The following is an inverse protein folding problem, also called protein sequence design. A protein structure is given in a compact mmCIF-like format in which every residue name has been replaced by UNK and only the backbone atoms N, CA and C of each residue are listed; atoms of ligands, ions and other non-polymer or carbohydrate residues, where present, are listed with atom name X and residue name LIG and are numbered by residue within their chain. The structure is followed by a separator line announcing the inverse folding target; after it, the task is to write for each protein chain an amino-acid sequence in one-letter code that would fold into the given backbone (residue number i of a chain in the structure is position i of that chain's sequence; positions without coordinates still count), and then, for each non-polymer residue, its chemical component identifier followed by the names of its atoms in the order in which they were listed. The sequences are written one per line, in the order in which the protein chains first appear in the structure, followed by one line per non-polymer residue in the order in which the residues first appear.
data_IF_565262446745
#
_entry.id   IF_565262446745
#
_cell.length_a   1.000
_cell.length_b   1.000
_cell.length_c   1.000
_cell.angle_alpha   90.00
_cell.angle_beta   90.00
_cell.angle_gamma   90.00
#
_symmetry.space_group_name_H-M   'P 1'
#
loop_
_entity.id
_entity.type
_entity.pdbx_description
1 polymer ?
#
# COMPACT_ATOMS: atom_id res chain seq x y z
N UNK A 1 0.14 32.75 -5.17
CA UNK A 1 -0.17 31.31 -5.93
C UNK A 1 0.99 30.65 -5.21
N UNK A 2 1.51 29.90 -4.97
CA UNK A 2 2.17 29.38 -4.15
C UNK A 2 3.37 28.41 -5.17
N UNK A 3 4.15 29.00 -5.80
CA UNK A 3 4.61 28.25 -6.66
C UNK A 3 6.33 26.97 -6.05
N UNK A 4 6.15 25.97 -6.88
CA UNK A 4 7.45 25.29 -6.84
C UNK A 4 8.80 25.66 -7.24
N UNK A 5 9.65 25.95 -6.42
CA UNK A 5 10.92 26.72 -6.44
C UNK A 5 12.26 25.52 -6.53
N UNK A 6 12.14 24.71 -5.60
CA UNK A 6 13.08 23.83 -5.02
C UNK A 6 12.60 22.21 -5.32
N UNK A 7 13.61 21.30 -5.68
CA UNK A 7 12.95 20.03 -5.39
C UNK A 7 14.29 19.34 -4.89
N UNK A 8 14.36 18.29 -4.03
CA UNK A 8 15.02 17.28 -2.90
C UNK A 8 14.43 16.25 -3.02
N UNK A 9 16.01 15.16 -3.38
CA UNK A 9 15.27 13.78 -3.70
C UNK A 9 16.56 13.37 -3.08
N UNK A 10 16.27 12.17 -1.99
CA UNK A 10 17.12 11.59 -0.92
C UNK A 10 16.81 10.04 -1.15
N UNK A 11 18.03 9.07 -1.26
CA UNK A 11 17.84 8.11 -1.71
C UNK A 11 18.70 7.66 0.38
N UNK A 12 17.51 7.31 0.85
CA UNK A 12 17.54 6.75 2.05
C UNK A 12 17.35 5.25 2.27
N UNK A 13 18.30 4.54 2.98
CA UNK A 13 18.18 3.14 3.41
C UNK A 13 18.70 2.86 4.73
N UNK A 14 17.97 1.71 5.45
CA UNK A 14 18.00 1.32 6.73
C UNK A 14 18.43 0.19 6.60
N UNK A 15 19.31 -0.21 7.24
CA UNK A 15 20.28 -1.59 7.57
C UNK A 15 19.58 -2.69 8.21
N UNK A 16 17.90 -2.80 7.85
CA UNK A 16 16.66 -3.74 8.32
C UNK A 16 17.50 -5.12 7.81
N UNK A 17 17.97 -5.79 7.10
CA UNK A 17 18.96 -6.95 6.71
C UNK A 17 19.84 -7.63 8.17
N UNK A 18 20.43 -6.64 9.10
CA UNK A 18 21.06 -7.37 10.27
C UNK A 18 19.89 -7.47 11.50
N UNK A 19 18.79 -7.22 11.22
CA UNK A 19 17.60 -8.10 12.23
C UNK A 19 16.78 -8.81 11.63
N UNK A 20 16.91 -9.20 10.28
CA UNK A 20 16.17 -9.39 9.59
C UNK A 20 14.33 -9.16 9.62
N UNK A 21 14.27 -8.03 9.99
CA UNK A 21 12.95 -7.52 10.00
C UNK A 21 12.56 -7.34 8.57
N UNK A 22 11.05 -7.55 8.39
CA UNK A 22 10.77 -7.83 6.87
C UNK A 22 10.82 -8.77 5.94
N UNK A 23 11.59 -10.13 6.76
CA UNK A 23 11.95 -11.04 6.02
C UNK A 23 10.81 -11.74 5.41
N UNK A 24 10.40 -12.05 4.49
CA UNK A 24 9.80 -12.57 3.76
C UNK A 24 10.13 -14.45 2.58
N UNK A 25 9.42 -14.50 1.55
CA UNK A 25 10.02 -16.38 0.87
C UNK A 25 11.06 -15.78 0.19
N UNK A 26 10.50 -14.49 -0.62
CA UNK A 26 11.50 -13.71 -1.43
C UNK A 26 12.63 -12.91 -0.90
N UNK A 27 12.36 -11.79 -0.14
CA UNK A 27 12.86 -10.80 -0.03
C UNK A 27 13.55 -11.43 1.30
N UNK A 28 14.36 -12.17 1.66
CA UNK A 28 15.41 -12.70 2.49
C UNK A 28 16.02 -12.13 3.87
N UNK A 29 16.39 -11.01 2.92
CA UNK A 29 17.51 -10.08 3.75
C UNK A 29 17.04 -8.35 3.52
N UNK A 30 15.96 -7.87 3.72
CA UNK A 30 15.77 -6.37 2.69
C UNK A 30 16.14 -5.55 4.00
N UNK A 31 16.80 -4.48 2.77
CA UNK A 31 17.42 -2.82 3.85
C UNK A 31 16.20 -2.18 3.39
N UNK A 32 15.21 -1.72 4.28
CA UNK A 32 14.20 -1.54 4.32
C UNK A 32 14.66 0.48 3.34
N UNK A 33 14.24 0.69 2.29
CA UNK A 33 14.69 2.17 1.60
C UNK A 33 14.02 2.47 1.13
N UNK A 34 13.90 3.88 1.17
CA UNK A 34 12.95 5.08 0.53
C UNK A 34 13.47 5.71 0.04
N UNK A 35 12.97 6.50 -1.08
CA UNK A 35 12.74 7.95 -1.87
C UNK A 35 12.39 8.78 -1.17
N UNK A 36 12.72 9.99 -0.25
CA UNK A 36 12.87 11.32 0.41
C UNK A 36 12.13 11.86 -0.77
N UNK A 37 11.38 12.56 -1.70
CA UNK A 37 11.01 13.71 -2.49
C UNK A 37 10.57 14.69 -1.51
N UNK A 38 11.28 16.04 -1.60
CA UNK A 38 10.78 17.11 -0.93
C UNK A 38 10.80 18.42 -2.01
N UNK A 39 9.12 18.91 -2.51
CA UNK A 39 9.10 19.96 -2.91
C UNK A 39 8.94 20.92 -2.21
N UNK A 40 9.54 22.15 -2.72
CA UNK A 40 9.74 23.70 -1.72
C UNK A 40 9.15 24.68 -2.48
N UNK A 41 7.45 25.32 -2.31
CA UNK A 41 7.26 26.37 -2.86
C UNK A 41 8.27 27.55 -2.44
N UNK A 42 8.09 29.12 -3.05
CA UNK A 42 8.63 30.31 -3.06
C UNK A 42 7.96 30.79 -1.44
N UNK A 43 6.79 30.74 -1.31
CA UNK A 43 6.03 31.29 0.02
C UNK A 43 6.64 30.16 1.39
N UNK A 44 7.91 29.23 0.84
CA UNK A 44 8.38 28.04 2.00
C UNK A 44 7.75 27.05 2.63
N UNK A 45 6.62 26.58 1.70
CA UNK A 45 5.40 25.36 1.90
C UNK A 45 6.31 23.96 1.43
N UNK A 46 6.64 22.82 2.45
CA UNK A 46 7.31 21.79 1.85
C UNK A 46 6.47 20.98 1.88
N UNK A 47 6.32 20.17 0.61
CA UNK A 47 5.70 18.64 0.52
C UNK A 47 6.59 17.79 0.36
N UNK A 48 6.24 16.43 1.04
CA UNK A 48 6.94 15.26 0.90
C UNK A 48 6.67 14.37 1.13
N UNK A 49 6.90 13.10 0.09
CA UNK A 49 6.59 11.71 0.11
C UNK A 49 7.53 11.05 0.07
N UNK A 50 7.56 9.51 0.77
CA UNK A 50 8.24 8.31 0.47
C UNK A 50 7.54 7.76 -0.27
N UNK A 51 8.60 6.54 -1.05
CA UNK A 51 8.41 5.21 -1.71
C UNK A 51 8.97 4.39 -1.62
N UNK A 52 9.07 3.56 -0.94
CA UNK A 52 9.27 1.97 -0.50
C UNK A 52 10.19 1.21 -1.76
N UNK A 53 11.16 1.03 -1.11
CA UNK A 53 11.84 -0.12 -1.68
C UNK A 53 12.46 -1.17 -0.65
N UNK A 54 13.10 -2.14 -1.36
CA UNK A 54 14.26 -3.09 -0.24
C UNK A 54 15.38 -3.21 -0.36
N UNK A 55 15.86 -1.75 -0.81
CA UNK A 55 17.55 -1.81 -0.78
C UNK A 55 17.93 -1.88 -2.25
N UNK A 56 18.43 -2.53 -3.18
CA UNK A 56 18.84 -2.82 -4.54
C UNK A 56 17.75 -1.97 -5.38
N UNK A 57 17.97 -1.03 -6.45
CA UNK A 57 17.19 -0.11 -7.26
C UNK A 57 16.57 1.13 -6.63
N UNK A 58 16.43 1.20 -5.11
CA UNK A 58 16.24 2.45 -4.98
C UNK A 58 16.78 3.93 -5.22
N UNK A 59 18.17 3.98 -6.00
CA UNK A 59 18.85 4.50 -6.68
C UNK A 59 18.59 4.81 -8.17
N UNK A 60 17.75 4.06 -8.58
CA UNK A 60 16.92 4.01 -10.32
C UNK A 60 16.22 4.84 -9.92
N UNK A 61 14.89 4.54 -9.10
CA UNK A 61 14.02 5.33 -8.60
C UNK A 61 14.63 6.75 -8.06
N UNK A 62 14.79 6.93 -7.66
CA UNK A 62 15.72 7.85 -6.93
C UNK A 62 16.48 9.00 -8.44
N UNK A 63 16.78 8.62 -9.38
CA UNK A 63 17.35 9.43 -10.64
C UNK A 63 15.51 9.37 -11.47
N UNK A 64 14.94 8.58 -11.28
CA UNK A 64 14.18 8.59 -12.09
C UNK A 64 12.92 10.14 -11.69
N UNK A 65 12.84 9.90 -10.31
CA UNK A 65 12.30 11.33 -9.45
C UNK A 65 12.75 12.21 -9.88
N UNK A 66 14.13 12.67 -9.44
CA UNK A 66 15.38 13.94 -9.82
C UNK A 66 15.03 14.46 -11.15
N UNK A 67 15.15 13.58 -12.51
CA UNK A 67 14.74 13.80 -13.77
C UNK A 67 13.43 14.51 -13.77
N UNK A 68 12.15 13.41 -13.64
CA UNK A 68 11.23 14.12 -13.81
C UNK A 68 10.06 15.14 -13.10
N UNK A 69 10.78 14.99 -12.13
CA UNK A 69 10.34 16.39 -10.60
C UNK A 69 10.57 17.67 -11.08
N UNK A 70 12.11 17.56 -12.26
CA UNK A 70 11.89 18.89 -12.94
C UNK A 70 10.92 19.75 -13.79
N UNK A 71 9.89 18.57 -14.34
CA UNK A 71 8.69 19.12 -14.95
C UNK A 71 7.91 20.14 -13.91
N UNK A 72 7.96 19.88 -13.00
CA UNK A 72 6.75 20.48 -11.87
C UNK A 72 7.36 21.66 -11.12
N UNK A 73 8.72 22.46 -11.38
CA UNK A 73 9.88 23.09 -11.22
C UNK A 73 8.79 24.53 -11.78
N UNK A 74 8.23 25.39 -11.12
CA UNK A 74 7.62 26.63 -11.72
C UNK A 74 6.18 26.48 -11.65
N UNK A 75 5.63 25.40 -11.38
CA UNK A 75 4.45 25.34 -11.21
C UNK A 75 3.46 25.83 -10.00
N UNK A 76 2.41 26.20 -10.31
CA UNK A 76 1.49 27.04 -9.18
C UNK A 76 0.93 25.38 -8.75
N UNK A 77 0.97 25.93 -7.04
CA UNK A 77 -0.08 24.51 -6.27
C UNK A 77 -1.22 24.87 -6.56
N UNK A 78 -1.68 26.16 -6.71
CA UNK A 78 -3.16 26.22 -7.25
C UNK A 78 -3.63 25.78 -8.48
N UNK A 79 -2.91 25.44 -9.64
CA UNK A 79 -3.41 24.71 -11.13
C UNK A 79 -3.53 23.35 -10.51
N UNK A 80 -2.17 22.92 -9.71
CA UNK A 80 -2.52 21.29 -9.31
C UNK A 80 -3.92 21.12 -8.45
N UNK A 81 -4.06 22.10 -7.56
CA UNK A 81 -5.26 21.96 -6.46
C UNK A 81 -6.70 22.26 -7.61
N UNK A 82 -6.11 23.02 -8.71
CA UNK A 82 -7.20 23.17 -9.44
C UNK A 82 -7.78 22.07 -10.57
N UNK A 83 -6.71 21.05 -10.90
CA UNK A 83 -7.16 20.03 -11.66
C UNK A 83 -5.88 18.75 -11.52
N UNK A 84 -5.70 18.31 -10.79
CA UNK A 84 -5.05 17.23 -10.07
C UNK A 84 -5.10 15.83 -11.20
N UNK A 85 -6.30 15.58 -12.36
CA UNK A 85 -5.95 14.69 -12.69
C UNK A 85 -5.11 14.99 -14.32
N UNK A 86 -4.99 16.34 -14.55
CA UNK A 86 -4.77 16.93 -15.80
C UNK A 86 -2.64 16.90 -15.37
N UNK A 87 -2.23 17.19 -14.53
CA UNK A 87 -0.96 16.88 -13.41
C UNK A 87 -0.51 16.03 -13.35
N UNK A 88 -1.19 14.64 -12.85
CA UNK A 88 -1.17 12.71 -13.16
C UNK A 88 -0.33 12.66 -14.69
N UNK A 89 -1.64 13.25 -15.97
CA UNK A 89 -1.78 13.06 -17.08
C UNK A 89 0.10 13.89 -17.75
N UNK A 90 0.15 14.89 -17.38
CA UNK A 90 1.45 15.52 -17.22
C UNK A 90 2.89 14.75 -17.60
N UNK A 91 2.46 13.80 -16.42
CA UNK A 91 3.92 13.14 -16.02
C UNK A 91 3.73 11.70 -16.32
N UNK A 92 2.38 10.84 -17.10
CA UNK A 92 2.23 9.19 -17.35
C UNK A 92 1.96 9.44 -18.64
N UNK A 93 1.56 10.50 -19.28
CA UNK A 93 1.39 10.67 -20.81
C UNK A 93 2.73 11.48 -21.42
N UNK A 94 4.23 11.59 -20.65
CA UNK A 94 5.19 12.20 -21.09
C UNK A 94 5.66 11.09 -22.22
N UNK A 95 5.39 11.71 -23.28
CA UNK A 95 5.78 10.94 -24.70
C UNK A 95 6.88 10.09 -24.89
N UNK A 96 7.79 10.39 -24.37
CA UNK A 96 8.90 9.03 -24.42
C UNK A 96 9.03 8.30 -23.17
N UNK A 97 9.10 8.61 -21.96
CA UNK A 97 8.80 7.90 -20.96
C UNK A 97 7.75 6.91 -20.63
N UNK A 98 6.44 7.03 -21.15
CA UNK A 98 5.25 6.50 -21.18
C UNK A 98 6.12 5.13 -21.65
N UNK A 99 6.79 4.53 -22.38
CA UNK A 99 6.82 3.67 -23.06
C UNK A 99 7.80 2.76 -21.66
N UNK A 100 8.18 3.42 -20.72
CA UNK A 100 8.42 2.85 -19.31
C UNK A 100 7.70 2.76 -18.13
N UNK A 101 6.20 2.98 -18.67
CA UNK A 101 5.39 3.59 -17.74
C UNK A 101 4.96 2.72 -16.34
N UNK A 102 5.82 1.47 -16.61
CA UNK A 102 5.29 0.84 -15.34
C UNK A 102 6.11 0.60 -14.48
N UNK A 103 6.40 -0.18 -12.80
CA UNK A 103 7.72 -0.23 -11.93
C UNK A 103 7.82 0.84 -12.12
N UNK A 104 9.24 1.24 -12.30
CA UNK A 104 9.70 1.89 -11.41
C UNK A 104 9.63 3.44 -12.09
N UNK A 105 9.18 3.99 -13.27
CA UNK A 105 8.59 4.38 -13.61
C UNK A 105 7.34 5.29 -12.99
N UNK A 106 6.55 4.66 -12.84
CA UNK A 106 5.37 4.72 -12.01
C UNK A 106 5.56 4.87 -10.23
N UNK A 107 6.94 4.29 -9.80
CA UNK A 107 6.68 4.57 -8.50
C UNK A 107 7.62 6.14 -8.45
N UNK A 108 8.64 6.59 -9.56
CA UNK A 108 8.73 8.07 -9.31
C UNK A 108 7.76 8.92 -9.43
N UNK A 109 6.98 8.83 -10.44
CA UNK A 109 5.90 9.34 -10.77
C UNK A 109 4.83 9.66 -9.27
N UNK A 110 5.11 8.46 -8.56
CA UNK A 110 4.20 8.28 -7.59
C UNK A 110 4.61 9.43 -6.39
N UNK A 111 6.42 9.34 -6.30
CA UNK A 111 6.79 10.47 -5.83
C UNK A 111 6.39 11.38 -5.87
N UNK A 112 6.63 11.91 -6.81
CA UNK A 112 5.82 13.41 -6.97
C UNK A 112 4.52 13.54 -6.71
N UNK A 113 3.54 12.69 -7.23
CA UNK A 113 2.30 13.21 -6.99
C UNK A 113 1.33 13.28 -5.40
N UNK A 114 2.45 12.30 -4.73
CA UNK A 114 2.17 12.39 -3.50
C UNK A 114 2.60 13.69 -2.62
N UNK A 115 3.93 13.86 -3.10
CA UNK A 115 4.69 15.58 -2.06
C UNK A 115 3.56 16.54 -2.78
N UNK A 116 3.05 16.55 -4.03
CA UNK A 116 1.69 17.59 -4.51
C UNK A 116 0.44 17.78 -3.62
N UNK A 117 0.08 16.39 -3.55
CA UNK A 117 -0.75 16.24 -2.71
C UNK A 117 -0.47 16.42 -0.82
N UNK A 118 0.40 15.98 -0.56
CA UNK A 118 1.23 16.29 0.84
C UNK A 118 1.32 18.08 1.18
N UNK A 119 1.79 18.86 0.18
CA UNK A 119 1.76 20.59 -0.15
C UNK A 119 0.41 20.93 -0.36
N UNK A 120 -0.15 20.39 -0.56
CA UNK A 120 -2.08 20.56 -0.74
C UNK A 120 -2.33 20.23 0.21
N UNK A 121 -2.39 19.38 1.00
CA UNK A 121 -3.33 19.35 2.73
C UNK A 121 -2.29 20.58 3.34
N UNK A 122 -0.89 20.72 3.36
CA UNK A 122 -0.49 21.64 4.24
C UNK A 122 -0.81 22.91 4.29
N UNK A 123 -0.50 23.26 2.33
CA UNK A 123 -1.55 24.67 2.51
C UNK A 123 -2.52 25.32 3.11
N UNK A 124 -3.36 24.07 3.10
CA UNK A 124 -5.25 24.49 4.05
C UNK A 124 -4.97 23.75 5.70
N UNK A 125 -3.52 23.98 5.95
CA UNK A 125 -3.83 23.03 7.41
C UNK A 125 -4.07 21.96 7.93
N UNK A 126 -4.48 20.97 6.74
CA UNK A 126 -5.49 19.81 7.24
C UNK A 126 -3.85 18.51 7.07
N UNK A 127 -4.61 17.38 8.20
CA UNK A 127 -3.95 16.07 7.52
C UNK A 127 -4.97 15.80 6.23
N UNK A 128 -3.93 14.81 6.01
CA UNK A 128 -3.91 14.89 4.02
C UNK A 128 -5.22 13.86 3.86
N UNK A 129 -6.11 13.02 4.82
CA UNK A 129 -7.38 12.65 4.77
C UNK A 129 -8.32 13.14 4.62
N UNK A 130 -8.29 14.52 5.36
CA UNK A 130 -9.44 15.59 5.31
C UNK A 130 -9.61 16.49 3.85
N UNK A 131 -8.46 16.61 3.20
CA UNK A 131 -9.06 17.29 2.49
C UNK A 131 -9.72 16.17 1.21
N UNK A 132 -9.06 14.92 1.39
CA UNK A 132 -9.32 13.99 0.35
C UNK A 132 -10.89 13.53 0.61
N UNK A 133 -11.67 13.54 1.83
CA UNK A 133 -12.76 13.32 2.23
C UNK A 133 -13.27 14.27 1.55
N UNK A 134 -12.79 15.57 1.55
CA UNK A 134 -13.65 17.23 1.30
C UNK A 134 -13.87 17.37 0.10
N UNK A 135 -13.28 16.97 -0.91
CA UNK A 135 -13.52 17.12 -1.77
C UNK A 135 -14.85 16.61 -2.67
N UNK A 136 -15.12 17.59 -3.54
CA UNK A 136 -16.48 17.07 -4.54
C UNK A 136 -16.40 16.17 -5.03
N UNK A 137 -17.50 15.32 -5.09
CA UNK A 137 -17.90 14.46 -6.40
C UNK A 137 -17.53 14.23 -7.55
N UNK A 138 -17.15 15.14 -7.89
CA UNK A 138 -17.01 15.85 -9.22
C UNK A 138 -15.77 16.06 -9.23
N UNK A 139 -14.91 16.29 -8.15
CA UNK A 139 -13.94 16.78 -8.24
C UNK A 139 -12.42 15.60 -8.20
N UNK A 140 -13.00 14.74 -7.22
CA UNK A 140 -12.70 12.98 -6.96
C UNK A 140 -12.46 12.42 -8.80
N UNK A 141 -13.67 12.52 -9.34
CA UNK A 141 -14.02 12.44 -10.69
C UNK A 141 -12.73 12.48 -11.63
N UNK A 142 -12.82 14.48 -11.31
CA UNK A 142 -11.88 15.12 -12.28
C UNK A 142 -10.72 14.44 -12.00
N UNK A 143 -10.01 14.06 -10.72
CA UNK A 143 -8.53 13.28 -10.36
C UNK A 143 -8.49 12.49 -11.12
N UNK A 144 -9.24 11.38 -11.67
CA UNK A 144 -9.09 10.02 -12.23
C UNK A 144 -8.46 9.86 -13.85
N UNK A 145 -7.88 9.64 -14.15
CA UNK A 145 -7.45 8.67 -15.29
C UNK A 145 -8.39 7.61 -15.68
N UNK A 146 -9.40 7.80 -16.88
CA UNK A 146 -10.83 7.45 -17.12
C UNK A 146 -9.83 6.24 -18.38
N UNK A 147 -8.73 6.35 -18.71
CA UNK A 147 -8.75 5.29 -20.10
C UNK A 147 -8.73 4.41 -20.34
N UNK A 148 -8.83 3.15 -19.09
CA UNK A 148 -8.66 2.21 -19.50
C UNK A 148 -9.77 1.53 -17.99
N UNK A 149 -10.48 2.34 -17.39
CA UNK A 149 -11.48 1.83 -16.70
C UNK A 149 -13.02 2.00 -17.17
N UNK A 150 -13.35 2.41 -18.46
CA UNK A 150 -14.58 2.97 -18.32
C UNK A 150 -15.55 1.37 -19.25
N UNK A 151 -14.77 0.18 -18.91
CA UNK A 151 -15.25 -0.85 -19.47
C UNK A 151 -16.28 -1.69 -18.44
N UNK A 152 -15.82 -0.80 -17.49
CA UNK A 152 -15.96 -1.51 -15.34
C UNK A 152 -16.43 -0.53 -15.06
N UNK A 153 -16.11 0.59 -14.80
CA UNK A 153 -16.83 1.76 -13.86
C UNK A 153 -16.54 2.61 -14.95
N UNK A 154 -17.58 3.53 -15.25
CA UNK A 154 -17.90 5.42 -15.90
C UNK A 154 -17.59 5.84 -15.07
N UNK A 155 -17.05 7.25 -15.29
CA UNK A 155 -16.79 8.35 -14.30
C UNK A 155 -18.42 8.37 -13.91
N UNK A 156 -19.40 8.33 -14.93
CA UNK A 156 -20.85 9.14 -14.51
C UNK A 156 -21.54 7.34 -13.10
N UNK A 157 -20.81 6.55 -13.82
CA UNK A 157 -21.40 5.45 -12.23
C UNK A 157 -20.32 6.15 -11.49
N UNK A 158 -19.31 6.26 -11.40
CA UNK A 158 -18.31 7.03 -9.74
C UNK A 158 -19.05 7.95 -9.16
N UNK A 159 -19.46 8.87 -10.09
CA UNK A 159 -20.03 10.20 -9.44
C UNK A 159 -21.14 9.77 -8.48
N UNK A 160 -22.02 8.50 -9.01
CA UNK A 160 -23.13 7.87 -8.35
C UNK A 160 -22.89 7.19 -7.43
N UNK A 161 -21.56 6.81 -7.36
CA UNK A 161 -21.33 6.24 -6.49
C UNK A 161 -20.82 7.16 -4.77
N UNK A 162 -20.00 7.85 -5.36
CA UNK A 162 -19.53 9.40 -4.87
C UNK A 162 -20.54 10.37 -4.18
N UNK A 163 -21.59 10.31 -4.78
CA UNK A 163 -22.47 11.40 -3.90
C UNK A 163 -23.35 10.36 -3.18
N UNK A 164 -23.68 9.10 -3.78
CA UNK A 164 -24.48 8.07 -2.57
C UNK A 164 -23.64 8.18 -1.42
N UNK A 165 -22.41 8.38 -1.84
CA UNK A 165 -21.45 8.20 -0.48
C UNK A 165 -21.47 9.26 0.54
N UNK A 166 -22.03 10.65 -0.03
CA UNK A 166 -22.37 11.83 1.01
C UNK A 166 -23.18 11.45 1.70
N UNK A 167 -24.32 10.79 2.17
CA UNK A 167 -25.02 10.51 3.00
C UNK A 167 -24.17 9.47 4.33
N UNK A 168 -24.29 10.16 5.50
CA UNK A 168 -23.78 9.29 6.40
C UNK A 168 -22.47 10.69 6.90
N UNK A 169 -22.23 11.08 5.73
CA UNK A 169 -20.40 11.71 6.05
C UNK A 169 -20.11 12.35 6.77
N UNK A 170 -21.37 12.88 7.19
CA UNK A 170 -20.93 13.43 9.01
C UNK A 170 -20.84 12.94 9.97
N UNK A 171 -21.78 11.61 9.91
CA UNK A 171 -21.61 10.53 10.98
C UNK A 171 -20.55 10.07 10.88
N UNK A 172 -20.06 9.63 9.53
CA UNK A 172 -18.70 8.52 9.73
C UNK A 172 -17.97 9.55 10.16
N UNK A 173 -17.82 10.50 9.50
CA UNK A 173 -16.81 11.69 10.28
C UNK A 173 -16.60 11.74 11.75
N UNK A 174 -17.88 12.20 12.87
CA UNK A 174 -17.79 12.54 13.78
C UNK A 174 -17.39 10.77 14.52
N UNK A 175 -17.87 9.88 13.68
CA UNK A 175 -17.07 8.39 14.07
C UNK A 175 -16.10 8.11 13.83
N UNK A 176 -15.06 8.41 13.09
CA UNK A 176 -13.92 8.41 12.88
C UNK A 176 -12.75 9.49 13.52
N UNK A 177 -13.41 10.93 13.83
CA UNK A 177 -12.90 11.93 15.12
C UNK A 177 -13.15 11.53 16.51
N UNK A 178 -13.88 10.01 16.45
CA UNK A 178 -13.82 10.05 17.97
C UNK A 178 -12.87 8.72 18.76
N UNK A 179 -12.63 8.67 19.76
CA UNK A 179 -11.42 7.92 20.21
C UNK A 179 -11.31 6.31 19.68
N UNK A 180 -12.23 5.97 18.75
CA UNK A 180 -11.81 5.27 17.92
C UNK A 180 -11.61 4.95 16.72
N UNK A 181 -10.17 5.17 16.33
CA UNK A 181 -9.73 4.93 14.69
C UNK A 181 -10.15 3.68 13.69
N UNK A 182 -9.43 3.77 12.69
CA UNK A 182 -9.73 2.58 12.17
C UNK A 182 -9.37 1.48 12.62
N UNK A 183 -10.17 0.21 12.51
CA UNK A 183 -9.69 -1.36 12.71
C UNK A 183 -8.24 -1.41 12.29
N UNK A 184 -7.15 -1.84 12.86
CA UNK A 184 -5.83 -2.70 12.05
C UNK A 184 -5.68 -3.99 12.60
N UNK A 185 -4.25 -4.15 11.80
CA UNK A 185 -4.04 -5.63 11.95
C UNK A 185 -2.47 -5.53 12.13
N UNK A 186 -1.61 -6.90 12.52
CA UNK A 186 -0.34 -6.56 12.94
C UNK A 186 0.54 -7.80 12.05
N UNK A 187 1.44 -7.29 11.09
CA UNK A 187 2.26 -8.34 10.37
C UNK A 187 3.42 -8.73 11.66
N UNK A 188 3.20 -9.70 12.23
CA UNK A 188 3.68 -10.26 13.58
C UNK A 188 4.65 -11.22 12.86
N UNK A 189 4.65 -12.24 12.05
CA UNK A 189 4.97 -13.55 11.98
C UNK A 189 5.99 -13.47 10.84
N UNK A 190 7.24 -12.26 10.84
CA UNK A 190 8.26 -12.58 9.50
C UNK A 190 9.01 -13.83 10.14
N UNK A 191 9.66 -14.17 8.74
CA UNK A 191 10.08 -16.07 8.37
C UNK A 191 11.44 -15.84 9.69
N UNK A 192 12.04 -14.90 9.85
CA UNK A 192 13.57 -15.05 10.32
C UNK A 192 13.19 -15.10 11.66
N UNK A 193 12.00 -14.37 12.57
CA UNK A 193 12.41 -14.59 13.52
C UNK A 193 11.69 -15.64 14.36
N UNK A 194 12.19 -15.87 15.12
CA UNK A 194 12.08 -17.16 16.41
C UNK A 194 10.22 -17.37 16.90
N UNK A 195 9.63 -18.42 16.85
CA UNK A 195 8.62 -18.76 17.19
C UNK A 195 8.12 -18.10 19.01
N UNK A 196 9.10 -17.50 19.62
CA UNK A 196 8.91 -16.49 21.17
C UNK A 196 9.06 -15.06 20.52
N UNK A 197 9.82 -14.72 19.96
CA UNK A 197 10.19 -13.12 19.25
C UNK A 197 8.67 -13.21 18.62
N UNK A 198 7.85 -13.92 18.17
CA UNK A 198 6.55 -13.81 17.51
C UNK A 198 5.59 -13.46 18.50
N UNK A 199 5.76 -14.38 19.32
CA UNK A 199 4.79 -14.57 20.50
C UNK A 199 4.63 -13.23 21.65
N UNK A 200 5.69 -12.69 21.23
CA UNK A 200 6.61 -11.37 22.18
C UNK A 200 5.46 -10.18 21.90
N UNK A 201 5.90 -10.39 20.40
CA UNK A 201 4.90 -9.49 19.44
C UNK A 201 3.92 -9.68 19.54
N UNK A 202 3.23 -10.47 19.37
CA UNK A 202 1.70 -10.60 19.32
C UNK A 202 1.07 -10.49 20.96
N UNK A 203 1.81 -10.40 22.12
CA UNK A 203 1.46 -10.26 23.15
C UNK A 203 1.34 -8.38 23.27
N UNK A 204 2.56 -8.20 22.83
CA UNK A 204 2.32 -6.59 22.98
C UNK A 204 1.44 -5.64 22.41
N UNK A 205 1.14 -6.51 21.33
CA UNK A 205 0.02 -5.98 20.11
C UNK A 205 -1.36 -5.82 20.84
N UNK A 206 -1.36 -7.42 21.85
CA UNK A 206 -2.80 -7.20 22.55
C UNK A 206 -2.74 -6.66 23.55
N UNK A 207 -1.61 -5.91 24.14
CA UNK A 207 -1.94 -5.22 24.99
C UNK A 207 -2.65 -3.13 24.19
N UNK A 208 -2.58 -3.37 23.40
CA UNK A 208 -2.77 -1.87 22.24
C UNK A 208 -4.42 -2.42 21.89
N UNK A 209 -4.74 -3.68 21.75
CA UNK A 209 -6.02 -4.09 21.56
C UNK A 209 -6.08 -4.48 19.90
N UNK A 210 -4.95 -5.03 19.56
CA UNK A 210 -5.08 -5.84 18.65
C UNK A 210 -5.57 -7.20 18.51
N UNK A 211 -6.48 -7.68 17.48
CA UNK A 211 -6.71 -9.19 17.29
C UNK A 211 -7.13 -10.08 16.20
N UNK A 212 -5.91 -9.20 15.38
CA UNK A 212 -5.76 -9.67 14.10
C UNK A 212 -4.02 -9.82 13.51
N UNK A 213 -4.09 -10.80 12.89
CA UNK A 213 -2.38 -11.43 13.22
C UNK A 213 -1.99 -11.88 11.96
N UNK A 214 -1.32 -11.01 10.77
CA UNK A 214 -0.72 -11.83 9.50
C UNK A 214 0.65 -12.45 10.13
N UNK A 215 0.63 -13.47 9.34
CA UNK A 215 2.43 -14.85 9.41
C UNK A 215 2.70 -14.72 8.05
N UNK A 216 3.86 -14.86 7.52
CA UNK A 216 4.45 -15.35 6.48
C UNK A 216 4.88 -16.96 5.91
N UNK A 217 4.33 -17.05 4.93
CA UNK A 217 4.54 -18.68 4.98
C UNK A 217 4.80 -18.99 2.77
N UNK A 218 5.26 -20.37 3.36
CA UNK A 218 5.71 -20.77 2.10
C UNK A 218 6.78 -21.20 1.69
N UNK A 219 7.56 -21.11 2.38
CA UNK A 219 9.50 -22.01 2.38
C UNK A 219 9.23 -23.28 2.91
N UNK A 220 8.71 -23.67 3.79
CA UNK A 220 8.23 -25.63 4.17
C UNK A 220 7.09 -25.44 4.86
N UNK A 221 6.50 -26.38 4.28
CA UNK A 221 4.86 -27.16 4.73
C UNK A 221 4.85 -27.31 5.99
N UNK A 222 5.64 -28.37 6.55
CA UNK A 222 5.83 -28.55 7.87
C UNK A 222 6.48 -28.01 9.00
N UNK A 223 7.14 -27.01 8.73
CA UNK A 223 7.41 -25.47 9.34
C UNK A 223 6.13 -24.74 9.73
N UNK A 224 5.79 -24.47 8.45
CA UNK A 224 4.66 -23.55 8.37
C UNK A 224 3.78 -24.23 9.39
N UNK A 225 3.15 -25.20 9.38
CA UNK A 225 1.97 -26.14 10.34
C UNK A 225 2.57 -25.89 11.36
N UNK A 226 3.72 -26.20 11.70
CA UNK A 226 4.52 -26.52 13.54
C UNK A 226 4.33 -24.57 14.01
N UNK A 227 4.63 -23.67 13.68
CA UNK A 227 4.49 -22.54 13.46
C UNK A 227 3.13 -21.93 13.84
N UNK A 228 2.36 -22.10 12.62
CA UNK A 228 1.02 -22.37 12.31
C UNK A 228 0.20 -22.86 13.83
N UNK A 229 0.70 -23.38 14.36
CA UNK A 229 -0.14 -24.54 15.47
C UNK A 229 0.22 -23.70 16.70
N UNK A 230 1.70 -22.89 17.00
CA UNK A 230 1.99 -22.30 18.13
C UNK A 230 1.17 -21.59 18.46
N UNK A 231 1.17 -20.63 16.87
CA UNK A 231 0.16 -19.19 16.83
C UNK A 231 -0.74 -19.04 17.01
N UNK A 232 -1.74 -20.16 16.98
CA UNK A 232 -2.49 -20.27 16.71
C UNK A 232 -3.07 -20.44 18.32
N UNK A 233 -2.73 -21.28 19.28
CA UNK A 233 -2.19 -21.44 20.69
C UNK A 233 -2.31 -19.76 21.24
N UNK A 234 -1.40 -19.22 20.82
CA UNK A 234 -1.18 -18.10 21.48
C UNK A 234 -1.94 -16.75 21.50
N UNK A 235 -2.57 -16.92 20.08
CA UNK A 235 -3.61 -15.90 19.83
C UNK A 235 -4.76 -16.02 20.46
N UNK A 236 -5.16 -17.32 20.29
CA UNK A 236 -6.52 -17.69 20.65
C UNK A 236 -7.59 -18.16 19.54
N UNK A 237 -8.63 -18.81 20.02
CA UNK A 237 -9.87 -19.30 18.85
C UNK A 237 -10.54 -18.22 17.99
N UNK A 238 -10.29 -16.82 18.53
CA UNK A 238 -11.43 -15.45 18.29
C UNK A 238 -10.42 -14.42 17.67
N UNK A 239 -9.36 -14.79 17.88
CA UNK A 239 -8.64 -13.92 16.81
C UNK A 239 -8.45 -14.46 15.45
N UNK A 240 -8.53 -13.17 14.71
CA UNK A 240 -8.24 -13.30 13.15
C UNK A 240 -6.87 -14.20 12.31
N UNK A 241 -6.55 -14.87 11.46
CA UNK A 241 -5.17 -15.34 11.17
C UNK A 241 -5.54 -15.13 10.26
N UNK A 242 -3.58 -14.36 9.44
CA UNK A 242 -3.98 -14.08 8.08
C UNK A 242 -3.00 -14.90 7.47
N UNK A 243 -2.46 -14.74 6.35
CA UNK A 243 -1.35 -15.58 5.76
C UNK A 243 -0.80 -14.97 4.66
N UNK A 244 0.59 -15.12 4.18
CA UNK A 244 1.06 -14.15 3.58
C UNK A 244 1.78 -15.01 2.70
N UNK A 245 2.08 -15.56 1.32
CA UNK A 245 3.16 -16.36 0.36
C UNK A 245 3.76 -15.26 -0.38
N UNK A 246 3.56 -14.15 -0.30
CA UNK A 246 4.38 -12.91 -1.56
C UNK A 246 4.66 -13.93 -2.93
N UNK A 247 3.88 -14.31 -3.20
CA UNK A 247 4.06 -14.73 -4.56
C UNK A 247 4.44 -16.19 -5.19
N UNK A 248 5.24 -16.89 -4.16
CA UNK A 248 5.95 -17.44 -4.21
C UNK A 248 5.95 -18.87 -5.04
N UNK A 249 4.09 -19.67 -4.99
CA UNK A 249 3.54 -20.54 -6.00
C UNK A 249 3.50 -20.43 -7.07
N UNK A 250 3.13 -21.14 -7.99
CA UNK A 250 2.21 -21.74 -9.13
C UNK A 250 1.07 -22.08 -8.27
N UNK A 251 0.03 -22.14 -8.81
CA UNK A 251 -1.21 -21.35 -9.07
C UNK A 251 -1.95 -23.37 -8.20
N UNK A 252 -1.94 -24.45 -8.56
CA UNK A 252 -1.92 -25.61 -8.22
C UNK A 252 -1.58 -26.30 -6.83
N UNK A 253 -0.01 -25.37 -7.01
CA UNK A 253 0.67 -25.57 -5.63
C UNK A 253 -0.06 -24.80 -4.29
N UNK A 254 -0.62 -23.37 -4.46
CA UNK A 254 -0.78 -22.52 -3.65
C UNK A 254 -2.50 -23.06 -3.36
N UNK A 255 -2.80 -23.51 -4.21
CA UNK A 255 -4.52 -24.22 -3.28
C UNK A 255 -3.79 -25.73 -2.86
N UNK A 256 -3.03 -26.51 -3.34
CA UNK A 256 -2.53 -27.28 -2.38
C UNK A 256 -2.04 -27.48 -0.77
N UNK A 257 -0.94 -26.63 -0.94
CA UNK A 257 -0.54 -25.91 0.34
C UNK A 257 -1.23 -24.78 1.35
N UNK A 258 -2.47 -24.17 1.00
CA UNK A 258 -3.49 -23.45 1.24
C UNK A 258 -4.21 -24.37 2.27
N UNK A 259 -4.62 -25.56 1.47
CA UNK A 259 -5.43 -26.53 1.65
C UNK A 259 -4.97 -27.23 3.41
N UNK A 260 -3.92 -27.94 3.05
CA UNK A 260 -3.13 -27.94 4.24
C UNK A 260 -3.32 -27.01 5.57
N UNK A 261 -3.10 -25.75 5.19
CA UNK A 261 -3.30 -24.59 6.32
C UNK A 261 -4.60 -24.37 6.65
N UNK A 262 -5.37 -25.31 6.28
CA UNK A 262 -7.14 -24.83 6.58
C UNK A 262 -7.46 -25.19 8.03
N UNK A 263 -7.12 -26.29 8.81
CA UNK A 263 -7.15 -26.57 10.30
C UNK A 263 -6.52 -25.10 11.08
N UNK A 264 -6.04 -24.21 10.74
CA UNK A 264 -5.20 -22.92 11.50
C UNK A 264 -6.70 -21.92 11.16
N UNK A 265 -7.30 -22.23 10.66
CA UNK A 265 -8.64 -21.18 10.29
C UNK A 265 -8.07 -19.96 9.85
N UNK A 266 -7.02 -20.00 8.87
CA UNK A 266 -6.87 -18.37 8.23
C UNK A 266 -7.69 -17.44 7.74
N UNK A 267 -8.27 -16.18 7.76
CA UNK A 267 -8.97 -15.51 7.14
C UNK A 267 -8.80 -15.35 5.56
N UNK A 268 -7.57 -15.53 5.31
CA UNK A 268 -7.28 -15.35 3.77
C UNK A 268 -6.04 -15.59 3.82
N UNK A 269 -5.39 -16.03 2.60
CA UNK A 269 -3.67 -15.93 1.91
C UNK A 269 -3.67 -14.99 0.77
N UNK A 270 -2.63 -13.96 1.54
CA UNK A 270 -2.45 -13.10 0.59
C UNK A 270 -1.41 -13.03 -0.43
N UNK A 271 -1.39 -12.81 -1.47
CA UNK A 271 -0.43 -13.01 -2.93
C UNK A 271 0.22 -14.46 -2.90
N UNK A 272 -0.75 -15.62 -3.01
CA UNK A 272 -0.96 -16.80 -3.05
C UNK A 272 0.28 -17.31 -4.20
N UNK A 273 0.36 -16.34 -5.54
CA UNK A 273 0.54 -16.48 -6.75
C UNK A 273 1.29 -15.21 -7.40
N UNK A 274 1.96 -15.30 -8.64
CA UNK A 274 2.27 -13.83 -9.31
C UNK A 274 1.05 -13.16 -9.25
N UNK A 275 1.35 -11.63 -8.89
CA UNK A 275 0.56 -10.61 -8.62
C UNK A 275 -0.10 -10.35 -10.22
N UNK A 276 0.45 -10.73 -11.35
CA UNK A 276 -0.13 -10.12 -12.50
C UNK A 276 -1.36 -11.75 -12.81
N UNK A 277 -1.14 -12.69 -12.27
CA UNK A 277 -2.36 -13.47 -12.58
C UNK A 277 -3.27 -13.42 -12.27
N UNK A 278 -4.31 -12.71 -12.85
CA UNK A 278 -5.68 -12.69 -12.19
C UNK A 278 -6.69 -13.81 -12.35
N UNK A 279 -6.47 -14.57 -13.51
CA UNK A 279 -7.06 -16.08 -13.44
C UNK A 279 -6.22 -17.06 -12.77
N UNK A 280 -4.94 -17.13 -12.06
CA UNK A 280 -4.92 -17.68 -10.87
C UNK A 280 -5.06 -17.61 -10.10
N UNK A 281 -5.36 -16.05 -9.32
CA UNK A 281 -6.16 -15.80 -8.18
C UNK A 281 -7.68 -16.33 -8.27
N UNK A 282 -8.17 -15.86 -9.12
CA UNK A 282 -9.97 -16.59 -9.29
C UNK A 282 -9.89 -17.67 -9.12
N UNK A 283 -9.16 -18.49 -9.48
CA UNK A 283 -9.07 -19.98 -9.53
C UNK A 283 -8.56 -20.74 -8.11
N UNK A 284 -7.70 -20.03 -7.18
CA UNK A 284 -7.18 -20.01 -6.29
C UNK A 284 -8.85 -19.65 -4.98
N UNK A 285 -9.03 -18.69 -5.37
CA UNK A 285 -10.34 -18.49 -4.63
C UNK A 285 -11.55 -19.09 -4.30
N UNK A 286 -11.68 -19.90 -5.36
CA UNK A 286 -12.49 -20.56 -6.40
C UNK A 286 -12.37 -22.05 -5.12
N UNK A 287 -11.29 -22.15 -5.03
CA UNK A 287 -10.93 -23.85 -4.81
C UNK A 287 -10.96 -23.48 -3.09
N UNK A 288 -10.31 -22.29 -2.59
CA UNK A 288 -10.22 -22.05 -1.19
C UNK A 288 -11.60 -21.95 -0.32
N UNK A 289 -12.91 -21.83 -1.33
CA UNK A 289 -14.05 -20.89 -0.38
C UNK A 289 -14.51 -21.87 -0.02
N UNK A 290 -14.65 -23.51 -0.66
CA UNK A 290 -14.87 -24.39 0.63
C UNK A 290 -14.58 -24.31 2.22
N UNK A 291 -13.23 -24.05 2.27
CA UNK A 291 -12.28 -24.00 3.95
C UNK A 291 -12.85 -22.61 3.82
N UNK A 292 -13.65 -21.60 3.57
CA UNK A 292 -13.37 -20.24 4.24
C UNK A 292 -12.85 -19.67 4.24
N UNK A 293 -11.64 -19.67 3.32
CA UNK A 293 -10.55 -19.09 3.28
C UNK A 293 -10.71 -18.02 2.28
N UNK A 294 -10.30 -16.85 2.44
CA UNK A 294 -10.51 -16.10 1.50
C UNK A 294 -9.00 -15.37 0.48
N UNK A 295 -8.99 -15.00 -0.31
CA UNK A 295 -7.38 -15.09 -1.36
C UNK A 295 -7.39 -12.96 -1.08
N UNK A 296 -6.31 -12.29 -0.89
CA UNK A 296 -5.86 -11.33 -0.79
C UNK A 296 -4.41 -10.81 -1.77
#
# INVERSE_FOLDING_TARGET
MSRIVNIDVVDLRVPTSDTLLGSDPFHKKPNYSSILTTLTTDDGLVGTSVNFTAGAGNDWIAYGVKDLAQLTKGQDLEDFAADPGSFYKLLIDHHQLRWLADGVARMAIGSIINAMWDLWAKKEGKPLWQPLVDLSPEKIVQSIDWRYLRDVLTPEEALEILQKGQDGRADRRAHFMSKRGPKAYSTAGWLGLTDQQIADTINEMKTFGFDCFKMKVGQDLQHDRERLRFIRKTIGDDALMMLDANQIWGVDEAIAYTEQLAEFRPHWIEEPTARDDVFGYRKIAEALAPHGIGVA
#
